data_IF_170860228063
#
_entry.id   IF_170860228063
#
_cell.length_a   1.000
_cell.length_b   1.000
_cell.length_c   1.000
_cell.angle_alpha   90.00
_cell.angle_beta   90.00
_cell.angle_gamma   90.00
#
_symmetry.space_group_name_H-M   'P 1'
#
loop_
_entity.id
_entity.type
_entity.pdbx_description
1 polymer ?
#
# COMPACT_ATOMS: atom_id res chain seq x y z
N UNK A 1 3.77 12.33 7.50
CA UNK A 1 4.46 11.80 7.98
C UNK A 1 6.10 12.78 8.26
N UNK A 2 7.22 12.66 8.34
CA UNK A 2 8.23 13.20 8.54
C UNK A 2 9.19 12.49 7.58
N UNK A 3 10.28 13.24 7.22
CA UNK A 3 11.40 12.86 6.36
C UNK A 3 12.17 11.85 7.12
N UNK A 4 11.96 11.94 8.24
CA UNK A 4 12.52 11.11 9.05
C UNK A 4 12.12 9.21 8.85
N UNK A 5 10.57 9.61 8.85
CA UNK A 5 9.88 8.39 8.32
C UNK A 5 9.68 7.65 7.20
N UNK A 6 9.84 8.72 6.21
CA UNK A 6 10.28 8.28 4.89
C UNK A 6 11.40 7.47 4.61
N UNK A 7 12.34 7.99 5.39
CA UNK A 7 13.80 7.36 5.52
C UNK A 7 14.02 6.20 5.82
N UNK A 8 13.86 5.64 7.34
CA UNK A 8 13.07 4.68 7.86
C UNK A 8 12.73 3.58 7.14
N UNK A 9 11.28 3.57 6.48
CA UNK A 9 10.38 3.15 5.83
C UNK A 9 10.78 2.67 4.68
N UNK A 10 11.65 3.33 3.94
CA UNK A 10 12.70 3.20 2.86
C UNK A 10 13.90 1.98 2.94
N UNK A 11 14.60 2.50 3.66
CA UNK A 11 15.94 1.81 4.61
C UNK A 11 15.22 0.00 4.83
N UNK A 12 14.30 0.03 5.32
CA UNK A 12 13.61 -0.95 5.92
C UNK A 12 13.27 -1.83 5.16
N UNK A 13 12.81 -1.13 3.93
CA UNK A 13 11.98 -2.28 2.87
C UNK A 13 13.63 -2.82 2.08
N UNK A 14 14.43 -1.93 1.77
CA UNK A 14 15.52 -2.33 1.31
C UNK A 14 16.50 -2.85 1.79
N UNK A 15 16.52 -2.91 3.21
CA UNK A 15 17.12 -4.26 3.98
C UNK A 15 16.71 -5.86 3.92
N UNK A 16 15.48 -5.53 3.65
CA UNK A 16 14.62 -6.98 3.64
C UNK A 16 14.64 -7.44 2.17
N UNK A 17 14.57 -6.53 1.30
CA UNK A 17 14.10 -6.85 -0.29
C UNK A 17 15.41 -6.87 -1.11
N UNK A 18 16.82 -6.72 -0.50
CA UNK A 18 17.94 -6.61 -1.16
C UNK A 18 17.73 -5.91 -2.75
N UNK A 19 17.04 -4.67 -2.58
CA UNK A 19 16.56 -3.96 -3.50
C UNK A 19 18.13 -2.88 -4.27
N UNK A 20 18.20 -2.32 -5.31
CA UNK A 20 19.27 -1.92 -5.94
C UNK A 20 19.08 -0.37 -4.95
N UNK A 21 20.10 0.18 -4.34
CA UNK A 21 20.16 1.62 -3.44
C UNK A 21 19.85 2.70 -4.23
N UNK A 22 19.87 2.47 -5.94
CA UNK A 22 19.26 3.58 -6.36
C UNK A 22 17.42 3.42 -6.97
N UNK A 23 17.22 2.18 -6.70
CA UNK A 23 16.10 2.14 -7.18
C UNK A 23 14.42 3.12 -6.90
N UNK A 24 14.35 3.66 -7.82
CA UNK A 24 13.08 4.74 -7.50
C UNK A 24 11.75 4.68 -6.86
N UNK A 25 11.80 4.23 -5.22
CA UNK A 25 10.79 3.91 -4.89
C UNK A 25 9.97 5.41 -4.57
N UNK A 26 8.80 4.53 -4.92
CA UNK A 26 7.51 5.50 -4.69
C UNK A 26 6.95 4.99 -3.81
N UNK A 27 6.16 6.02 -2.65
CA UNK A 27 5.07 6.13 -1.65
C UNK A 27 3.89 5.87 -2.05
N UNK A 28 2.99 5.50 -1.33
CA UNK A 28 1.54 4.45 -1.33
C UNK A 28 0.77 5.41 -0.57
N UNK A 29 0.59 6.30 -0.31
CA UNK A 29 -0.34 7.06 1.45
C UNK A 29 -2.03 6.85 0.85
N UNK A 30 -2.53 5.75 1.94
CA UNK A 30 -4.15 5.89 2.07
C UNK A 30 -4.48 6.50 3.23
N UNK A 31 -5.52 7.10 3.16
CA UNK A 31 -6.13 8.07 4.04
C UNK A 31 -7.69 7.57 3.83
N UNK A 32 -7.77 6.97 5.14
CA UNK A 32 -9.17 6.37 5.38
C UNK A 32 -10.06 7.59 5.89
N UNK A 33 -11.25 7.86 4.72
CA UNK A 33 -12.09 8.93 4.98
C UNK A 33 -13.68 7.62 4.85
N UNK A 34 -14.28 8.97 5.75
CA UNK A 34 -15.48 8.20 5.91
C UNK A 34 -16.94 8.92 4.73
N UNK A 35 -16.19 8.47 3.35
CA UNK A 35 -16.97 8.83 2.18
C UNK A 35 -18.19 8.03 1.92
N UNK A 36 -18.95 8.26 2.48
CA UNK A 36 -20.43 7.35 2.17
C UNK A 36 -20.63 7.37 0.80
N UNK A 37 -20.18 8.03 -0.12
CA UNK A 37 -19.85 7.54 -0.94
C UNK A 37 -19.24 6.52 -1.86
N UNK A 38 -19.73 5.44 -1.41
CA UNK A 38 -18.95 4.41 -1.69
C UNK A 38 -19.09 3.73 -3.31
N UNK A 39 -19.59 4.69 -4.72
CA UNK A 39 -19.40 4.46 -5.78
C UNK A 39 -18.53 5.51 -6.77
N UNK A 40 -17.95 6.22 -5.21
CA UNK A 40 -16.87 6.92 -6.30
C UNK A 40 -15.40 6.86 -6.79
N UNK A 41 -15.10 6.87 -8.11
CA UNK A 41 -13.36 6.53 -8.09
C UNK A 41 -12.57 7.18 -7.54
N UNK A 42 -11.32 6.29 -7.08
CA UNK A 42 -10.58 6.61 -6.30
C UNK A 42 -9.18 7.70 -6.92
N UNK A 43 -9.19 8.53 -5.97
CA UNK A 43 -8.48 9.88 -7.20
C UNK A 43 -7.19 9.58 -6.20
N UNK A 44 -5.65 9.33 -6.99
CA UNK A 44 -4.58 9.18 -6.46
C UNK A 44 -3.65 10.47 -6.96
N UNK A 45 -3.36 10.97 -6.22
CA UNK A 45 -2.34 12.57 -6.31
C UNK A 45 -0.85 11.99 -6.10
N UNK A 46 0.01 12.25 -7.70
CA UNK A 46 1.27 12.23 -7.20
C UNK A 46 1.74 13.70 -6.45
N UNK A 47 2.75 13.59 -5.73
CA UNK A 47 3.04 14.67 -4.91
C UNK A 47 4.59 14.20 -4.69
N UNK A 48 5.36 15.52 -4.50
CA UNK A 48 6.94 14.96 -4.12
C UNK A 48 7.00 15.79 -2.42
N UNK A 49 7.27 14.87 -1.66
CA UNK A 49 7.59 15.03 0.21
C UNK A 49 8.57 14.58 0.42
N UNK A 50 9.79 15.38 1.19
CA UNK A 50 10.50 16.05 1.46
C UNK A 50 11.53 15.14 0.95
N UNK A 51 11.58 14.77 -0.31
CA UNK A 51 12.85 14.29 -1.12
C UNK A 51 11.91 12.94 -2.15
N UNK A 52 10.50 12.52 -1.78
CA UNK A 52 10.46 11.11 -2.19
C UNK A 52 9.14 11.90 -2.95
N UNK A 53 9.01 11.07 -3.50
CA UNK A 53 7.91 10.38 -4.83
C UNK A 53 6.74 9.92 -3.87
N UNK A 54 5.57 10.47 -3.73
CA UNK A 54 4.49 9.73 -2.88
C UNK A 54 3.16 9.68 -4.11
N UNK A 55 2.37 8.98 -3.79
CA UNK A 55 1.40 8.85 -4.31
C UNK A 55 -0.02 8.71 -3.23
N UNK A 56 -0.47 9.95 -3.07
CA UNK A 56 -1.80 10.18 -2.25
C UNK A 56 -2.92 9.79 -2.72
N UNK A 57 -3.83 8.90 -1.85
CA UNK A 57 -5.34 8.60 -2.07
C UNK A 57 -5.81 8.16 -1.18
N UNK A 58 -7.02 8.70 -1.73
CA UNK A 58 -7.99 8.56 -0.33
C UNK A 58 -9.19 7.67 -0.63
N UNK A 59 -9.47 6.42 0.38
CA UNK A 59 -10.33 5.57 -0.04
C UNK A 59 -11.10 4.95 1.10
N UNK A 60 -12.28 4.08 1.18
CA UNK A 60 -13.13 4.00 2.43
C UNK A 60 -11.73 2.55 3.31
N UNK A 61 -11.38 1.58 2.39
CA UNK A 61 -10.69 0.40 3.10
C UNK A 61 -9.30 0.25 2.37
N UNK A 62 -8.31 0.30 3.51
CA UNK A 62 -7.06 0.58 3.04
C UNK A 62 -6.27 -0.64 2.24
N UNK A 63 -6.87 -2.29 2.31
CA UNK A 63 -6.49 -2.92 1.24
C UNK A 63 -7.16 -3.15 -0.41
N UNK A 64 -8.20 -2.67 0.05
CA UNK A 64 -9.20 -2.97 -1.19
C UNK A 64 -8.75 -1.19 -2.24
N UNK A 65 -8.00 -0.25 -1.77
CA UNK A 65 -7.68 0.76 -2.22
C UNK A 65 -6.24 0.45 -2.73
N UNK A 66 -5.43 0.39 -1.66
CA UNK A 66 -3.76 -0.46 -2.31
C UNK A 66 -4.40 -1.39 -3.75
N UNK A 67 -5.18 -2.36 -3.55
CA UNK A 67 -5.00 -3.37 -4.66
C UNK A 67 -6.02 -2.60 -5.82
N UNK A 68 -6.95 -1.74 -5.87
CA UNK A 68 -7.38 -0.75 -6.62
C UNK A 68 -6.00 -0.03 -7.70
N UNK A 69 -5.32 0.45 -6.36
CA UNK A 69 -4.37 0.95 -7.46
C UNK A 69 -3.02 0.61 -8.08
N UNK A 70 -3.06 -0.56 -7.14
CA UNK A 70 -1.77 -1.18 -8.05
C UNK A 70 -2.35 -1.88 -9.78
N UNK A 71 -3.65 -2.45 -9.26
CA UNK A 71 -4.39 -3.12 -10.56
C UNK A 71 -4.00 -2.14 -11.73
N UNK A 72 -4.55 -0.65 -11.41
CA UNK A 72 -4.50 0.61 -12.41
C UNK A 72 -2.99 0.81 -12.50
N UNK A 73 -2.25 0.49 -11.99
CA UNK A 73 -0.40 1.00 -12.47
C UNK A 73 -0.51 -0.05 -13.35
N UNK A 74 -0.81 -1.23 -13.41
CA UNK A 74 -0.53 -2.20 -13.93
C UNK A 74 -0.93 -1.92 -15.49
N UNK A 75 -2.56 -1.72 -15.32
CA UNK A 75 -2.88 -1.69 -16.77
C UNK A 75 -2.94 0.01 -17.39
N UNK A 76 -2.62 0.58 -16.72
CA UNK A 76 -2.04 2.34 -17.11
C UNK A 76 -0.20 1.51 -17.87
N UNK A 77 0.48 1.43 -17.17
CA UNK A 77 2.00 1.39 -17.54
C UNK A 77 2.30 -0.19 -18.22
N UNK A 78 1.75 -0.76 -18.23
CA UNK A 78 2.14 -2.67 -18.52
C UNK A 78 3.11 -3.20 -17.71
N UNK A 79 3.30 -2.50 -17.00
CA UNK A 79 4.41 -3.04 -15.75
C UNK A 79 3.88 -3.63 -14.68
N UNK A 80 4.64 -4.66 -13.88
CA UNK A 80 4.14 -5.19 -12.48
C UNK A 80 4.26 -4.44 -11.53
N UNK A 81 3.68 -3.80 -11.18
CA UNK A 81 4.24 -3.11 -9.50
C UNK A 81 4.04 -4.41 -8.40
N UNK A 82 5.26 -3.89 -7.72
CA UNK A 82 5.32 -4.42 -6.33
C UNK A 82 5.19 -3.67 -4.88
N UNK A 83 4.19 -4.03 -4.45
CA UNK A 83 4.19 -3.26 -3.17
C UNK A 83 4.73 -4.37 -1.62
N UNK A 84 5.60 -2.68 -0.87
CA UNK A 84 6.44 -3.77 0.40
C UNK A 84 6.00 -3.11 1.53
N UNK A 85 5.39 -4.62 2.30
CA UNK A 85 5.12 -3.63 3.71
C UNK A 85 5.74 -4.05 4.86
N UNK A 86 5.82 -2.81 5.60
CA UNK A 86 6.86 -3.39 7.33
C UNK A 86 5.64 -4.04 8.09
N UNK A 87 6.31 -5.15 8.57
CA UNK A 87 5.62 -5.55 9.65
C UNK A 87 5.37 -4.48 10.79
N UNK A 88 4.45 -4.06 11.34
CA UNK A 88 3.85 -2.87 11.94
C UNK A 88 4.76 -3.46 13.66
N UNK A 89 5.93 -2.63 14.42
CA UNK A 89 5.79 -2.91 15.30
C UNK A 89 5.21 -1.62 16.04
N UNK A 90 3.72 -1.59 15.87
CA UNK A 90 3.14 -0.68 16.85
C UNK A 90 2.37 -1.44 18.06
N UNK A 91 1.76 0.17 19.16
CA UNK A 91 1.14 -0.75 20.24
C UNK A 91 0.18 -1.73 20.06
N UNK A 92 0.30 -2.84 20.24
CA UNK A 92 -0.63 -3.97 20.16
C UNK A 92 -1.71 -3.78 20.71
N UNK A 93 -2.45 -2.62 21.35
CA UNK A 93 -3.61 -2.16 21.74
C UNK A 93 -4.34 -1.58 20.45
N UNK A 94 -3.72 -1.09 19.64
CA UNK A 94 -4.43 0.15 19.00
C UNK A 94 -4.99 -0.66 17.53
N UNK A 95 -3.98 -1.81 17.12
CA UNK A 95 -3.95 -2.82 16.16
C UNK A 95 -4.92 -4.05 16.40
N UNK A 96 -5.35 -3.93 17.77
CA UNK A 96 -6.33 -5.33 18.39
C UNK A 96 -8.07 -4.39 18.24
N UNK A 97 -7.82 -3.22 18.75
CA UNK A 97 -9.43 -2.40 18.60
C UNK A 97 -9.33 -2.06 17.38
N UNK A 98 -8.51 -2.54 16.23
CA UNK A 98 -8.44 -2.17 14.32
C UNK A 98 -9.12 -3.68 14.05
N UNK A 99 -8.57 -4.80 14.85
CA UNK A 99 -8.91 -5.70 14.37
C UNK A 99 -10.56 -6.52 14.79
N UNK A 100 -10.62 -5.79 16.19
CA UNK A 100 -12.19 -5.72 16.62
C UNK A 100 -13.18 -4.99 16.21
N UNK A 101 -12.84 -4.21 15.45
CA UNK A 101 -13.63 -3.40 14.97
C UNK A 101 -13.95 -3.13 12.97
N UNK A 102 -12.82 -3.35 12.84
CA UNK A 102 -12.46 -3.81 11.07
C UNK A 102 -12.34 -4.91 10.58
N UNK A 103 -11.98 -5.81 11.11
CA UNK A 103 -11.35 -7.32 11.02
C UNK A 103 -9.86 -6.80 9.98
N UNK A 104 -8.90 -6.16 10.42
CA UNK A 104 -7.91 -5.53 9.93
C UNK A 104 -6.90 -6.04 11.23
N UNK A 105 -6.83 -7.75 10.84
CA UNK A 105 -5.79 -8.79 10.86
C UNK A 105 -4.63 -8.29 10.63
N UNK A 106 -4.41 -8.11 9.36
CA UNK A 106 -3.17 -8.28 8.65
C UNK A 106 -3.14 -7.01 7.22
N UNK A 107 -3.11 -5.88 7.15
CA UNK A 107 -3.03 -5.68 5.87
C UNK A 107 -2.58 -5.93 4.74
N UNK A 108 -1.31 -6.61 5.03
CA UNK A 108 -0.64 -6.91 3.85
C UNK A 108 -1.69 -8.55 2.81
N UNK A 109 -1.84 -9.98 3.57
CA UNK A 109 -2.36 -10.62 3.62
C UNK A 109 -3.87 -10.24 3.03
N UNK A 110 -4.57 -9.12 3.47
CA UNK A 110 -5.42 -8.85 3.15
C UNK A 110 -5.49 -8.57 1.28
N UNK A 111 -4.71 -7.40 1.32
CA UNK A 111 -4.29 -7.11 0.39
C UNK A 111 -4.26 -8.18 -0.50
N UNK A 112 -3.23 -8.97 -0.43
CA UNK A 112 -3.22 -10.29 -1.67
C UNK A 112 -4.10 -11.02 -1.74
N UNK A 113 -5.02 -11.14 -0.81
CA UNK A 113 -6.15 -11.98 -0.96
C UNK A 113 -7.70 -10.99 -1.93
N UNK A 114 -7.49 -9.65 -1.89
CA UNK A 114 -8.35 -8.76 -2.17
C UNK A 114 -7.59 -8.89 -4.06
N UNK A 115 -6.55 -8.69 -4.64
CA UNK A 115 -6.01 -8.74 -5.37
C UNK A 115 -6.01 -10.32 -6.28
N UNK A 116 -5.89 -11.69 -5.51
CA UNK A 116 -6.42 -12.92 -5.68
C UNK A 116 -8.01 -13.28 -6.32
N UNK A 117 -8.59 -12.45 -5.44
CA UNK A 117 -10.05 -12.38 -5.90
C UNK A 117 -9.97 -11.48 -7.36
N UNK A 118 -9.67 -10.13 -7.12
CA UNK A 118 -9.93 -9.56 -8.38
C UNK A 118 -9.04 -10.18 -10.23
N UNK A 119 -7.77 -9.99 -9.73
CA UNK A 119 -7.14 -11.20 -11.05
C UNK A 119 -6.34 -12.58 -10.04
N UNK A 120 -7.21 -13.39 -11.10
CA UNK A 120 -6.95 -14.85 -10.75
C UNK A 120 -5.58 -15.09 -11.58
N UNK A 121 -5.27 -14.25 -13.02
CA UNK A 121 -4.48 -14.86 -13.50
C UNK A 121 -2.72 -14.25 -12.79
N UNK A 122 -2.50 -15.44 -12.39
CA UNK A 122 -1.06 -15.43 -10.93
C UNK A 122 0.26 -14.02 -12.02
N UNK A 123 -0.01 -14.50 -13.32
CA UNK A 123 1.31 -13.62 -13.96
C UNK A 123 1.07 -12.46 -14.48
N UNK A 124 -0.24 -12.06 -14.27
CA UNK A 124 -0.25 -10.64 -14.13
C UNK A 124 -0.99 -9.81 -13.06
N UNK A 125 -0.88 -10.59 -11.83
CA UNK A 125 -1.13 -10.52 -9.89
C UNK A 125 -0.12 -9.33 -9.53
N UNK A 126 -0.42 -8.22 -9.21
CA UNK A 126 0.80 -7.43 -8.48
C UNK A 126 1.19 -8.08 -7.45
N UNK A 127 2.39 -8.25 -6.98
CA UNK A 127 2.85 -8.73 -5.90
C UNK A 127 3.22 -7.72 -4.59
N UNK A 128 2.88 -8.78 -3.90
CA UNK A 128 3.04 -8.45 -2.06
C UNK A 128 3.71 -8.75 -1.17
N UNK A 129 4.88 -8.01 -1.03
CA UNK A 129 5.83 -8.28 -0.33
C UNK A 129 5.97 -7.98 1.28
N UNK A 130 6.51 -9.38 2.40
CA UNK A 130 6.14 -8.64 3.84
C UNK A 130 7.27 -9.00 4.23
N UNK A 131 7.65 -8.09 5.19
CA UNK A 131 9.30 -7.91 5.80
C UNK A 131 8.93 -7.67 7.02
#
# INVERSE_FOLDING_TARGET
MTAADYRNKLDSAMAVSHLPNDYPAVFLEVTVDDSSDFETALEVHGLYRHGYSVLEVHGPVVPNTIASVLLHIRDVTGLMPHIYFRRTEGNPVINLLKFLFLGEGEIAPVTREVLRQAEPEVTRRPWVHVG
#
